data_IF_335263781010
#
_entry.id   IF_335263781010
#
_cell.length_a   1.000
_cell.length_b   1.000
_cell.length_c   1.000
_cell.angle_alpha   90.00
_cell.angle_beta   90.00
_cell.angle_gamma   90.00
#
_symmetry.space_group_name_H-M   'P 1'
#
loop_
_entity.id
_entity.type
_entity.pdbx_description
1 polymer ?
#
# COMPACT_ATOMS: atom_id res chain seq x y z
N UNK A 1 -18.95 3.77 9.70
CA UNK A 1 -18.85 2.40 9.62
C UNK A 1 -17.98 2.34 8.37
N UNK A 2 -16.69 2.23 8.43
CA UNK A 2 -15.30 2.42 7.64
C UNK A 2 -14.67 0.68 7.54
N UNK A 3 -15.19 -0.10 6.72
CA UNK A 3 -15.01 -1.45 6.71
C UNK A 3 -13.29 -1.86 6.53
N UNK A 4 -12.56 -0.76 5.60
CA UNK A 4 -10.78 -1.17 6.09
C UNK A 4 -10.45 -0.75 6.94
N UNK A 5 -10.73 0.50 7.39
CA UNK A 5 -10.34 0.55 8.77
C UNK A 5 -10.97 -0.34 10.12
N UNK A 6 -11.70 -0.73 10.25
CA UNK A 6 -12.70 -1.41 11.26
C UNK A 6 -11.94 -2.84 11.16
N UNK A 7 -12.02 -3.48 10.27
CA UNK A 7 -11.30 -4.98 9.70
C UNK A 7 -9.78 -4.75 10.10
N UNK A 8 -9.09 -3.70 9.32
CA UNK A 8 -7.88 -3.34 9.42
C UNK A 8 -7.21 -2.86 11.26
N UNK A 9 -8.04 -2.33 12.22
CA UNK A 9 -7.80 -2.62 13.18
C UNK A 9 -7.50 -3.94 13.60
N UNK A 10 -8.89 -4.52 13.84
CA UNK A 10 -8.61 -5.68 14.19
C UNK A 10 -7.49 -6.41 13.85
N UNK A 11 -7.21 -6.53 13.08
CA UNK A 11 -6.14 -7.58 12.76
C UNK A 11 -4.81 -6.52 12.94
N UNK A 12 -4.65 -5.82 12.75
CA UNK A 12 -3.43 -4.74 13.56
C UNK A 12 -3.34 -5.13 15.27
N UNK A 13 -4.32 -5.22 15.83
CA UNK A 13 -4.16 -5.57 17.49
C UNK A 13 -3.67 -6.97 17.15
N UNK A 14 -4.06 -8.11 16.57
CA UNK A 14 -3.93 -9.12 16.53
C UNK A 14 -2.15 -9.44 16.58
N UNK A 15 -1.73 -8.51 15.22
CA UNK A 15 -0.16 -8.22 14.92
C UNK A 15 0.71 -8.21 16.26
N UNK A 16 0.13 -6.56 16.91
CA UNK A 16 0.96 -5.89 17.91
C UNK A 16 0.72 -7.09 19.12
N UNK A 17 -0.38 -7.72 19.25
CA UNK A 17 -0.40 -8.88 20.33
C UNK A 17 0.55 -9.62 20.44
N UNK A 18 0.37 -10.32 19.57
CA UNK A 18 1.76 -11.68 18.88
C UNK A 18 3.33 -10.96 18.85
N UNK A 19 3.69 -9.81 18.53
CA UNK A 19 4.91 -9.43 18.20
C UNK A 19 5.38 -9.09 19.64
N UNK A 20 4.44 -8.60 20.84
CA UNK A 20 4.16 -7.76 22.24
C UNK A 20 5.01 -9.57 22.51
N UNK A 21 4.09 -10.06 22.59
CA UNK A 21 4.01 -11.83 23.52
C UNK A 21 5.46 -12.37 22.85
N UNK A 22 5.97 -11.89 21.59
CA UNK A 22 7.04 -12.78 21.38
C UNK A 22 8.73 -11.46 21.57
N UNK A 23 8.51 -10.79 21.91
CA UNK A 23 9.41 -9.59 21.96
C UNK A 23 9.63 -10.11 23.30
N UNK A 24 8.74 -10.40 24.33
CA UNK A 24 8.97 -10.32 25.41
C UNK A 24 9.79 -11.49 25.90
N UNK A 25 9.93 -12.15 24.72
CA UNK A 25 10.22 -13.34 25.54
C UNK A 25 12.39 -13.52 25.27
N UNK A 26 12.52 -12.41 24.66
CA UNK A 26 13.68 -12.21 24.16
C UNK A 26 14.45 -10.80 24.97
N UNK A 27 13.46 -9.99 24.79
CA UNK A 27 13.61 -8.67 25.24
C UNK A 27 12.96 -7.98 26.82
N UNK A 28 13.15 -8.78 28.04
CA UNK A 28 12.72 -8.92 29.26
C UNK A 28 12.31 -7.31 29.57
N UNK A 29 13.55 -6.47 29.35
CA UNK A 29 14.17 -5.42 29.97
C UNK A 29 14.76 -4.04 28.80
N UNK A 30 14.55 -3.20 28.89
CA UNK A 30 15.29 -2.17 27.85
C UNK A 30 16.56 -2.61 27.28
N UNK A 31 17.33 -2.51 28.73
CA UNK A 31 18.92 -2.89 28.58
C UNK A 31 19.32 -3.97 27.91
N UNK A 32 18.27 -5.48 27.69
CA UNK A 32 19.11 -6.57 27.09
C UNK A 32 18.72 -5.79 25.62
N UNK A 33 17.91 -5.40 25.29
CA UNK A 33 17.99 -4.73 24.03
C UNK A 33 18.41 -3.39 23.34
N UNK A 34 19.32 -2.43 24.79
CA UNK A 34 20.37 -1.64 24.13
C UNK A 34 21.39 -2.14 24.21
N UNK A 35 21.65 -3.08 24.83
CA UNK A 35 22.96 -4.56 24.53
C UNK A 35 23.03 -5.15 23.17
N UNK A 36 22.26 -5.33 22.81
CA UNK A 36 21.96 -6.19 20.96
C UNK A 36 22.29 -5.30 20.09
N UNK A 37 23.95 -5.80 20.06
CA UNK A 37 24.58 -5.09 18.46
C UNK A 37 23.89 -5.35 17.27
N UNK A 38 23.27 -6.77 17.03
CA UNK A 38 23.15 -6.90 15.68
C UNK A 38 21.70 -6.30 15.60
N UNK A 39 20.43 -5.90 16.94
CA UNK A 39 19.44 -4.98 16.50
C UNK A 39 20.04 -3.61 16.23
N UNK A 40 21.02 -3.21 17.07
CA UNK A 40 21.35 -1.89 16.78
C UNK A 40 21.99 -1.83 14.87
N UNK A 41 22.64 -2.49 15.34
CA UNK A 41 23.19 -2.30 13.63
C UNK A 41 22.29 -2.60 12.60
N UNK A 42 21.46 -3.73 12.80
CA UNK A 42 20.38 -3.60 11.75
C UNK A 42 19.37 -2.18 11.40
N UNK A 43 18.86 -1.90 12.85
CA UNK A 43 17.83 -0.22 12.52
C UNK A 43 18.43 0.38 12.16
N UNK A 44 19.76 0.81 12.56
CA UNK A 44 20.61 2.07 12.01
C UNK A 44 20.74 1.64 10.72
N UNK A 45 20.85 0.47 9.27
CA UNK A 45 21.38 0.27 8.35
C UNK A 45 19.84 0.66 7.51
N UNK A 46 18.93 -0.14 8.28
CA UNK A 46 17.92 0.35 7.49
C UNK A 46 17.51 1.76 7.35
N UNK A 47 17.68 2.57 8.93
CA UNK A 47 17.72 4.19 8.43
C UNK A 47 18.39 4.77 7.46
N UNK A 48 20.03 4.28 7.64
CA UNK A 48 20.95 5.57 7.33
C UNK A 48 21.64 5.34 5.97
N UNK A 49 20.75 3.99 5.47
CA UNK A 49 21.01 3.09 4.15
C UNK A 49 20.17 2.51 3.79
N UNK A 50 18.95 1.78 3.79
CA UNK A 50 17.91 1.18 3.41
C UNK A 50 17.20 2.73 2.95
N UNK A 51 17.52 3.45 3.69
CA UNK A 51 15.88 4.97 3.98
C UNK A 51 17.00 6.16 3.45
N UNK A 52 18.31 6.31 3.39
CA UNK A 52 18.90 7.21 3.45
C UNK A 52 18.96 8.39 3.21
N UNK A 53 17.91 8.50 2.29
CA UNK A 53 17.83 9.80 1.76
C UNK A 53 16.31 10.34 3.13
N UNK A 54 16.16 9.78 3.72
CA UNK A 54 15.09 10.02 4.56
C UNK A 54 15.38 10.18 6.22
N UNK A 55 16.59 9.48 6.47
CA UNK A 55 17.18 9.38 7.82
C UNK A 55 17.16 10.62 8.50
N UNK A 56 17.25 11.70 8.49
CA UNK A 56 17.34 12.75 9.60
C UNK A 56 15.96 13.07 9.48
N UNK A 57 14.84 12.31 9.42
CA UNK A 57 13.99 12.87 9.44
C UNK A 57 13.48 12.28 11.56
N UNK A 58 12.49 13.52 11.92
CA UNK A 58 12.17 12.98 12.97
C UNK A 58 11.43 12.25 13.56
N UNK A 59 10.49 11.76 13.22
CA UNK A 59 9.69 10.76 13.25
C UNK A 59 9.87 9.14 13.36
N UNK A 60 12.08 8.49 13.06
CA UNK A 60 12.25 7.75 12.72
C UNK A 60 12.05 7.36 14.68
N UNK A 61 11.55 5.97 14.74
CA UNK A 61 12.14 5.25 15.96
C UNK A 61 13.22 5.51 16.33
N UNK A 62 12.92 5.44 17.87
CA UNK A 62 14.41 5.22 18.78
C UNK A 62 14.78 3.60 19.22
N UNK A 63 15.67 3.27 18.77
CA UNK A 63 15.55 1.80 19.05
C UNK A 63 16.18 1.49 20.51
N UNK A 64 15.62 1.76 21.40
CA UNK A 64 15.96 1.63 22.85
C UNK A 64 15.18 1.29 23.90
N UNK A 65 13.62 1.03 23.49
CA UNK A 65 12.92 0.35 24.26
C UNK A 65 12.13 -0.93 23.92
N UNK A 66 11.92 -1.94 24.71
CA UNK A 66 10.98 -3.09 24.32
C UNK A 66 9.60 -2.81 23.23
N UNK A 67 8.84 -1.50 23.75
CA UNK A 67 8.15 -1.30 22.92
C UNK A 67 7.77 -0.34 21.83
N UNK A 68 9.37 0.48 21.66
CA UNK A 68 9.85 0.44 20.24
C UNK A 68 9.78 -0.63 18.92
N UNK A 69 10.67 -1.57 19.65
CA UNK A 69 10.98 -2.43 19.20
C UNK A 69 9.51 -3.36 18.49
N UNK A 70 8.69 -3.58 19.51
CA UNK A 70 7.38 -4.28 19.01
C UNK A 70 6.69 -3.32 18.26
N UNK A 71 6.67 -2.30 17.67
CA UNK A 71 5.75 -1.20 17.05
C UNK A 71 6.72 -1.23 15.91
N UNK A 72 7.58 -1.48 15.85
CA UNK A 72 8.77 -0.81 14.61
C UNK A 72 8.22 -2.95 13.69
N UNK A 73 8.07 -3.50 14.67
CA UNK A 73 8.03 -5.22 14.12
C UNK A 73 6.74 -5.24 13.55
N UNK A 74 5.98 -4.63 14.77
CA UNK A 74 4.28 -4.80 13.95
C UNK A 74 3.67 -3.83 13.04
N UNK A 75 4.50 -2.70 12.60
CA UNK A 75 4.47 -1.98 11.50
C UNK A 75 5.29 -2.63 10.16
N UNK A 76 6.13 -3.06 10.36
CA UNK A 76 7.19 -4.17 9.16
C UNK A 76 5.66 -4.87 8.90
N UNK A 77 5.38 -5.91 9.76
CA UNK A 77 4.49 -6.80 9.60
C UNK A 77 3.34 -6.54 8.81
N UNK A 78 2.64 -5.48 9.11
CA UNK A 78 1.14 -5.11 8.98
C UNK A 78 1.35 -4.74 7.52
N UNK A 79 2.65 -3.85 7.12
CA UNK A 79 2.76 -3.31 5.91
C UNK A 79 2.95 -4.48 5.06
N UNK A 80 3.70 -5.72 5.02
CA UNK A 80 3.68 -7.05 4.44
C UNK A 80 2.52 -7.82 4.13
N UNK A 81 1.97 -7.49 4.80
CA UNK A 81 1.10 -8.35 5.11
C UNK A 81 -0.21 -7.92 4.96
N UNK A 82 -1.47 -6.97 5.71
CA UNK A 82 -2.79 -7.06 5.66
C UNK A 82 -2.91 -5.61 4.85
N UNK A 83 -1.76 -4.37 4.89
CA UNK A 83 -1.97 -3.16 3.85
C UNK A 83 -1.60 -3.42 2.39
N UNK A 84 -0.53 -4.83 2.51
CA UNK A 84 -0.18 -5.29 1.19
C UNK A 84 -1.25 -6.07 0.56
N UNK A 85 -1.90 -6.76 1.60
CA UNK A 85 -3.83 -7.43 0.91
C UNK A 85 -4.31 -6.45 0.58
N UNK A 86 -4.51 -5.69 1.52
CA UNK A 86 -5.77 -4.75 1.18
C UNK A 86 -5.58 -3.82 0.02
N UNK A 87 -4.37 -3.18 -0.52
CA UNK A 87 -4.18 -2.52 -1.47
C UNK A 87 -4.06 -3.64 -2.94
N UNK A 88 -3.46 -5.06 -2.79
CA UNK A 88 -3.15 -5.14 -3.96
C UNK A 88 -4.64 -6.44 -4.82
N UNK A 89 -5.05 -7.11 -3.89
CA UNK A 89 -5.73 -8.17 -4.20
C UNK A 89 -7.37 -7.84 -4.72
N UNK A 90 -7.75 -6.58 -4.75
CA UNK A 90 -8.92 -6.16 -5.34
C UNK A 90 -8.32 -5.40 -6.23
N UNK A 91 -7.05 -5.53 -6.72
CA UNK A 91 -7.05 -4.53 -8.32
C UNK A 91 -7.79 -5.49 -9.38
N UNK A 92 -8.01 -6.76 -9.56
CA UNK A 92 -8.77 -6.85 -10.80
C UNK A 92 -10.60 -7.12 -10.65
N UNK A 93 -10.94 -7.04 -9.19
CA UNK A 93 -12.51 -7.22 -8.78
C UNK A 93 -12.44 -5.83 -9.02
N UNK A 94 -12.10 -4.35 -8.80
CA UNK A 94 -12.38 -2.77 -9.29
C UNK A 94 -12.21 -2.40 -10.36
N UNK A 95 -10.82 -2.69 -11.02
CA UNK A 95 -10.10 -2.43 -11.85
C UNK A 95 -10.42 -3.19 -13.81
N UNK A 96 -10.81 -4.46 -13.22
CA UNK A 96 -11.26 -5.34 -14.45
C UNK A 96 -12.01 -4.41 -15.69
N UNK A 97 -12.82 -3.73 -14.68
CA UNK A 97 -14.17 -3.13 -15.86
C UNK A 97 -13.01 -1.84 -15.52
N UNK A 98 -12.36 -1.49 -16.96
CA UNK A 98 -11.94 -0.28 -16.77
C UNK A 98 -12.43 1.31 -16.50
N UNK A 99 -13.58 1.42 -16.97
CA UNK A 99 -14.20 2.42 -16.87
C UNK A 99 -14.22 3.03 -15.27
N UNK A 100 -14.73 1.38 -14.75
CA UNK A 100 -14.38 2.28 -13.37
C UNK A 100 -13.33 2.75 -12.26
N UNK A 101 -11.86 2.22 -13.36
CA UNK A 101 -10.74 2.53 -12.44
C UNK A 101 -9.94 3.00 -14.01
N UNK A 102 -9.81 3.90 -14.43
CA UNK A 102 -9.26 4.30 -15.99
C UNK A 102 -7.78 4.81 -14.93
N UNK A 103 -6.58 4.57 -15.72
CA UNK A 103 -5.26 4.26 -15.91
C UNK A 103 -4.81 5.90 -16.33
N UNK A 104 -5.32 6.33 -16.93
CA UNK A 104 -5.04 7.36 -17.80
C UNK A 104 -6.15 7.94 -18.38
N UNK A 105 -6.11 9.39 -18.80
CA UNK A 105 -6.95 10.52 -18.99
C UNK A 105 -6.24 11.10 -20.46
N UNK A 106 -6.49 11.16 -21.34
CA UNK A 106 -5.23 11.10 -22.82
C UNK A 106 -6.59 12.62 -23.53
N UNK A 107 -7.04 13.86 -22.69
CA UNK A 107 -7.78 14.57 -23.57
C UNK A 107 -8.47 15.58 -22.27
N UNK A 108 -8.33 17.09 -22.19
CA UNK A 108 -9.16 17.35 -21.32
C UNK A 108 -10.71 17.56 -21.29
N UNK A 109 -11.48 18.56 -20.65
CA UNK A 109 -12.76 18.81 -20.61
C UNK A 109 -12.78 19.46 -22.09
N UNK A 110 -13.78 18.98 -22.83
CA UNK A 110 -13.88 19.92 -24.42
C UNK A 110 -14.19 21.31 -24.13
N UNK A 111 -14.02 22.18 -24.81
CA UNK A 111 -14.82 23.81 -24.42
C UNK A 111 -15.99 23.73 -25.14
N UNK A 112 -17.19 24.40 -24.83
CA UNK A 112 -18.87 24.70 -25.69
C UNK A 112 -18.30 25.09 -27.09
N UNK A 113 -18.97 24.79 -27.49
CA UNK A 113 -18.83 24.78 -29.32
C UNK A 113 -17.87 24.05 -30.07
N UNK A 114 -17.31 23.13 -29.63
CA UNK A 114 -16.26 22.44 -30.80
C UNK A 114 -17.01 21.06 -30.53
N UNK A 115 -16.41 20.16 -31.13
CA UNK A 115 -16.95 18.89 -32.23
C UNK A 115 -17.14 17.62 -30.91
N UNK A 116 -15.81 17.85 -29.92
CA UNK A 116 -15.69 17.18 -29.00
C UNK A 116 -16.89 17.44 -27.69
N UNK A 117 -17.07 18.80 -27.11
CA UNK A 117 -17.95 19.10 -26.34
C UNK A 117 -19.63 18.48 -27.25
N UNK A 118 -19.77 18.49 -28.55
CA UNK A 118 -20.85 17.68 -29.01
C UNK A 118 -20.73 16.27 -28.81
N UNK A 119 -19.70 15.80 -29.29
CA UNK A 119 -19.80 14.46 -28.90
C UNK A 119 -20.30 14.04 -27.42
N UNK A 120 -20.12 15.24 -26.25
CA UNK A 120 -20.32 14.84 -24.84
C UNK A 120 -21.58 14.64 -25.07
N UNK A 121 -22.50 15.88 -25.78
CA UNK A 121 -24.03 15.67 -25.52
C UNK A 121 -24.23 14.58 -26.60
N UNK A 122 -24.12 14.12 -27.51
CA UNK A 122 -24.53 13.45 -28.23
C UNK A 122 -24.29 11.96 -28.15
N UNK A 123 -23.14 11.84 -27.43
CA UNK A 123 -22.76 10.59 -27.28
C UNK A 123 -21.65 10.19 -26.15
N UNK A 124 -22.08 10.58 -24.87
CA UNK A 124 -21.37 10.67 -23.46
C UNK A 124 -20.81 9.06 -23.66
N UNK A 125 -20.57 8.06 -23.71
CA UNK A 125 -20.16 7.30 -23.70
C UNK A 125 -18.82 6.75 -24.67
N UNK A 126 -18.79 7.47 -25.56
CA UNK A 126 -17.79 7.69 -26.81
C UNK A 126 -17.21 8.34 -26.26
N UNK A 127 -18.08 9.36 -25.87
CA UNK A 127 -16.71 10.49 -25.04
C UNK A 127 -15.84 10.11 -23.88
N UNK A 128 -16.39 9.57 -23.18
CA UNK A 128 -15.98 8.97 -22.26
C UNK A 128 -14.75 7.77 -22.39
N UNK A 129 -15.53 6.50 -23.33
CA UNK A 129 -13.83 5.69 -23.51
C UNK A 129 -12.83 6.49 -24.42
N UNK A 130 -13.02 7.71 -24.98
CA UNK A 130 -12.44 8.63 -26.01
C UNK A 130 -10.95 8.89 -24.89
N UNK A 131 -11.47 9.65 -23.67
CA UNK A 131 -11.08 10.57 -22.31
C UNK A 131 -10.24 9.08 -21.82
N UNK A 132 -10.43 8.37 -21.62
CA UNK A 132 -9.96 7.38 -20.21
C UNK A 132 -8.72 6.27 -21.20
N UNK A 133 -8.44 5.71 -20.49
CA UNK A 133 -7.05 4.46 -21.08
C UNK A 133 -7.79 3.60 -22.72
N UNK A 134 -6.92 3.94 -23.79
CA UNK A 134 -6.88 3.42 -24.71
C UNK A 134 -7.06 1.66 -25.07
N UNK A 135 -7.95 1.19 -25.74
CA UNK A 135 -8.24 -0.52 -25.71
C UNK A 135 -7.02 -1.33 -25.56
N UNK A 136 -6.21 -0.93 -26.61
CA UNK A 136 -4.55 -1.90 -26.64
C UNK A 136 -4.12 -1.89 -24.64
N UNK A 137 -4.08 -0.51 -24.40
CA UNK A 137 -3.49 -0.31 -23.04
C UNK A 137 -4.50 -0.76 -21.64
N UNK A 138 -5.56 -0.67 -22.24
CA UNK A 138 -6.52 -1.42 -21.08
C UNK A 138 -6.55 -2.41 -21.05
N UNK A 139 -6.45 -3.55 -22.07
CA UNK A 139 -6.05 -4.75 -22.63
C UNK A 139 -4.88 -5.41 -21.71
N UNK A 140 -3.31 -5.02 -21.89
CA UNK A 140 -2.10 -4.98 -21.00
C UNK A 140 -2.69 -4.48 -19.62
N UNK A 141 -2.92 -3.98 -19.31
CA UNK A 141 -3.72 -3.11 -17.86
C UNK A 141 -4.30 -4.16 -17.05
N UNK A 142 -5.14 -4.84 -17.41
CA UNK A 142 -6.38 -6.00 -16.96
C UNK A 142 -5.40 -7.12 -16.85
N UNK A 143 -4.98 -7.50 -17.73
CA UNK A 143 -3.90 -8.79 -17.63
C UNK A 143 -3.29 -8.73 -16.70
N UNK A 144 -2.28 -7.60 -16.51
CA UNK A 144 -1.35 -7.32 -15.50
C UNK A 144 -1.52 -7.52 -13.66
N UNK A 145 -3.10 -7.08 -13.87
CA UNK A 145 -3.87 -6.68 -12.58
C UNK A 145 -4.64 -8.05 -12.51
N UNK A 146 -5.13 -9.06 -13.39
CA UNK A 146 -5.66 -10.24 -12.95
C UNK A 146 -4.49 -11.24 -12.55
N UNK A 147 -2.91 -10.86 -13.06
CA UNK A 147 -2.13 -11.73 -12.67
C UNK A 147 -1.86 -11.56 -10.96
N UNK A 148 -1.49 -9.98 -10.96
CA UNK A 148 -1.55 -9.90 -9.31
C UNK A 148 -2.63 -9.76 -8.43
N UNK A 149 -3.69 -9.96 -8.57
CA UNK A 149 -4.96 -9.97 -7.98
C UNK A 149 -4.92 -12.17 -7.32
N UNK A 150 -4.07 -12.71 -8.01
CA UNK A 150 -4.44 -14.28 -8.10
C UNK A 150 -3.48 -14.96 -6.80
N UNK A 151 -4.20 -15.43 -5.65
CA UNK A 151 -3.23 -16.08 -5.33
C UNK A 151 -2.75 -17.61 -5.52
N UNK A 152 -1.68 -17.87 -5.47
CA UNK A 152 -0.84 -18.83 -5.71
C UNK A 152 -0.91 -20.03 -4.79
N UNK A 153 -1.24 -21.28 -4.81
CA UNK A 153 -1.73 -22.22 -4.58
C UNK A 153 -0.94 -23.37 -3.59
N UNK A 154 0.63 -22.91 -3.73
CA UNK A 154 1.59 -22.61 -2.29
C UNK A 154 1.83 -21.98 -0.89
#
# INVERSE_FOLDING_TARGET
DYPYAVDGLAVWSAIETWVDEYCRIYYPCDDVLRSDVELQAWWKEVREVGHGDIKDQPWWPKMTTSNVLVRSCATIIWIASALHAAVNFGQYSYAGYLPNRPTVSRRQMPEPGTKEYKEVETDPDLAFIRTITSQLQSIIGVSVIEVLSNHSSD
#
